data_IF_725263473921
#
_entry.id   IF_725263473921
#
_cell.length_a   1.000
_cell.length_b   1.000
_cell.length_c   1.000
_cell.angle_alpha   90.00
_cell.angle_beta   90.00
_cell.angle_gamma   90.00
#
_symmetry.space_group_name_H-M   'P 1'
#
loop_
_entity.id
_entity.type
_entity.pdbx_description
1 polymer ?
#
# COMPACT_ATOMS: atom_id res chain seq x y z
N UNK A 1 1.18 -15.42 -10.32
CA UNK A 1 1.47 -13.98 -10.50
C UNK A 1 2.67 -13.79 -11.79
N UNK A 2 2.11 -12.66 -12.37
CA UNK A 2 2.50 -12.20 -13.58
C UNK A 2 3.47 -10.60 -13.31
N UNK A 3 4.37 -10.28 -14.57
CA UNK A 3 4.48 -8.86 -14.41
C UNK A 3 4.45 -8.53 -15.92
N UNK A 4 4.06 -7.10 -16.15
CA UNK A 4 4.41 -6.28 -17.68
C UNK A 4 5.09 -5.13 -17.56
N UNK A 5 6.25 -5.07 -17.66
CA UNK A 5 6.69 -3.62 -17.66
C UNK A 5 6.72 -3.20 -19.03
N UNK A 6 6.55 -2.25 -18.71
CA UNK A 6 6.34 -0.82 -19.81
C UNK A 6 7.54 0.11 -19.96
N UNK A 7 9.01 -0.23 -20.77
CA UNK A 7 9.55 0.99 -20.61
C UNK A 7 9.57 1.58 -21.77
N UNK A 8 10.08 2.92 -21.82
CA UNK A 8 10.32 3.79 -22.34
C UNK A 8 11.70 4.60 -22.57
N UNK A 9 12.49 3.85 -23.94
CA UNK A 9 13.73 4.57 -24.57
C UNK A 9 14.00 6.11 -24.12
N UNK A 10 14.75 6.45 -23.77
CA UNK A 10 14.89 7.99 -23.47
C UNK A 10 15.78 8.57 -24.66
N UNK A 11 15.66 10.02 -25.24
CA UNK A 11 15.75 10.93 -26.71
C UNK A 11 14.95 11.48 -26.89
N UNK A 12 13.19 10.74 -27.21
CA UNK A 12 12.27 11.07 -27.75
C UNK A 12 11.47 11.89 -26.60
N UNK A 13 10.53 12.80 -26.92
CA UNK A 13 9.59 13.79 -26.10
C UNK A 13 8.70 12.79 -25.45
N UNK A 14 8.32 13.29 -23.77
CA UNK A 14 7.77 12.91 -23.23
C UNK A 14 7.24 13.70 -21.62
N UNK A 15 5.86 13.25 -22.27
CA UNK A 15 4.55 14.60 -21.67
C UNK A 15 4.39 13.19 -20.02
N UNK A 16 4.80 14.12 -18.63
CA UNK A 16 5.19 12.95 -17.77
C UNK A 16 3.52 13.59 -16.69
N UNK A 17 3.26 14.77 -17.16
CA UNK A 17 1.57 15.09 -16.59
C UNK A 17 0.80 14.80 -16.98
N UNK A 18 0.98 14.46 -18.62
CA UNK A 18 -0.47 13.58 -19.13
C UNK A 18 -0.56 12.85 -18.75
N UNK A 19 0.80 11.52 -19.23
CA UNK A 19 1.03 10.37 -18.33
C UNK A 19 0.30 10.08 -17.21
N UNK A 20 0.48 11.43 -15.53
CA UNK A 20 0.08 10.43 -14.67
C UNK A 20 -1.54 11.08 -14.63
N UNK A 21 -1.59 11.75 -15.32
CA UNK A 21 -3.03 12.89 -14.80
C UNK A 21 -3.91 11.83 -15.70
N UNK A 22 -3.89 11.30 -16.47
CA UNK A 22 -4.43 11.19 -17.85
C UNK A 22 -4.79 9.48 -18.40
N UNK A 23 -3.39 9.37 -18.54
CA UNK A 23 -2.68 7.66 -19.01
C UNK A 23 -2.88 7.04 -17.60
N UNK A 24 -2.05 7.31 -17.02
CA UNK A 24 -2.92 5.98 -16.12
C UNK A 24 -4.32 5.71 -14.90
N UNK A 25 -4.45 6.91 -14.96
CA UNK A 25 -6.16 6.75 -14.21
C UNK A 25 -7.00 5.63 -15.48
N UNK A 26 -6.77 6.15 -16.95
CA UNK A 26 -7.25 5.65 -17.78
C UNK A 26 -6.81 4.36 -17.73
N UNK A 27 -5.38 3.43 -17.70
CA UNK A 27 -5.28 2.48 -17.61
C UNK A 27 -5.97 1.58 -16.28
N UNK A 28 -6.20 2.11 -15.18
CA UNK A 28 -6.41 1.61 -14.02
C UNK A 28 -7.88 1.70 -14.38
N UNK A 29 -8.29 2.34 -14.95
CA UNK A 29 -10.08 2.35 -15.27
C UNK A 29 -10.34 1.08 -15.98
N UNK A 30 -9.61 1.25 -17.22
CA UNK A 30 -9.53 0.51 -17.99
C UNK A 30 -9.49 -1.53 -17.65
N UNK A 31 -8.31 -1.30 -17.22
CA UNK A 31 -7.62 -2.45 -17.07
C UNK A 31 -7.84 -3.49 -15.66
N UNK A 32 -8.40 -2.53 -14.16
CA UNK A 32 -8.57 -3.10 -13.26
C UNK A 32 -9.96 -3.93 -13.43
N UNK A 33 -10.61 -3.43 -14.32
CA UNK A 33 -11.77 -4.65 -14.32
C UNK A 33 -10.70 -6.19 -14.90
N UNK A 34 -10.01 -5.98 -15.90
CA UNK A 34 -9.52 -7.13 -16.70
C UNK A 34 -8.58 -8.05 -15.77
N UNK A 35 -8.56 -7.57 -14.50
CA UNK A 35 -7.23 -8.47 -13.48
C UNK A 35 -5.75 -7.87 -13.20
N UNK A 36 -5.82 -6.33 -13.74
CA UNK A 36 -5.12 -5.57 -13.13
C UNK A 36 -4.79 -5.49 -11.79
N UNK A 37 -3.76 -5.58 -11.06
CA UNK A 37 -3.78 -5.80 -9.04
C UNK A 37 -3.44 -4.39 -8.55
N UNK A 38 -1.81 -4.13 -9.17
CA UNK A 38 -1.00 -2.80 -8.92
C UNK A 38 -0.72 -2.31 -10.19
N UNK A 39 0.27 -1.26 -10.18
CA UNK A 39 1.06 -0.67 -10.94
C UNK A 39 1.90 0.35 -10.36
N UNK A 40 3.03 0.39 -10.81
CA UNK A 40 4.24 1.41 -10.07
C UNK A 40 4.78 1.92 -11.30
N UNK A 41 5.09 3.46 -11.25
CA UNK A 41 5.59 3.94 -12.17
C UNK A 41 7.47 4.30 -11.86
N UNK A 42 7.98 4.42 -12.02
CA UNK A 42 9.70 4.47 -11.88
C UNK A 42 10.00 5.33 -13.17
N UNK A 43 10.90 6.61 -12.95
CA UNK A 43 11.45 7.17 -13.60
C UNK A 43 13.16 6.99 -13.24
N UNK A 44 13.63 6.59 -14.59
CA UNK A 44 15.36 6.29 -13.91
C UNK A 44 15.97 7.74 -14.37
N UNK A 45 17.30 7.66 -13.75
CA UNK A 45 18.39 9.01 -13.95
C UNK A 45 18.79 9.48 -15.30
N UNK A 46 18.91 10.70 -15.17
CA UNK A 46 19.66 11.17 -16.31
C UNK A 46 20.52 10.55 -16.80
N UNK A 47 20.17 10.08 -18.11
CA UNK A 47 21.55 8.87 -18.99
C UNK A 47 21.40 7.96 -19.18
N UNK A 48 20.18 7.49 -18.66
CA UNK A 48 19.83 6.08 -18.40
C UNK A 48 19.64 5.87 -19.97
N UNK A 49 18.92 4.17 -20.60
CA UNK A 49 18.59 4.27 -21.81
C UNK A 49 17.21 3.86 -21.93
N UNK A 50 16.61 4.26 -21.09
CA UNK A 50 15.17 4.37 -20.70
C UNK A 50 15.18 5.52 -19.70
N UNK A 51 13.90 6.17 -19.87
CA UNK A 51 13.68 7.67 -19.36
C UNK A 51 12.29 6.94 -17.83
N UNK A 52 11.46 6.20 -18.56
CA UNK A 52 10.65 6.08 -17.48
C UNK A 52 10.11 4.16 -17.52
N UNK A 53 9.33 3.70 -16.78
CA UNK A 53 9.31 1.98 -16.67
C UNK A 53 7.70 2.38 -15.71
N UNK A 54 6.67 1.63 -16.79
CA UNK A 54 5.86 1.28 -15.77
C UNK A 54 5.61 -0.36 -15.48
N UNK A 55 5.58 -0.63 -14.23
CA UNK A 55 5.31 -1.73 -13.95
C UNK A 55 4.01 -1.96 -13.52
N UNK A 56 3.15 -3.35 -14.24
CA UNK A 56 2.22 -3.52 -14.07
C UNK A 56 1.94 -4.88 -13.51
N UNK A 57 1.45 -5.30 -12.31
CA UNK A 57 1.20 -6.36 -11.43
C UNK A 57 -0.34 -7.30 -12.00
N UNK A 58 -0.25 -8.45 -12.35
CA UNK A 58 -1.02 -9.18 -13.00
C UNK A 58 -0.80 -10.64 -12.16
N UNK A 59 -2.78 -11.52 -12.24
CA UNK A 59 -2.92 -12.32 -11.28
C UNK A 59 -1.74 -13.47 -12.04
N UNK A 60 -2.14 -13.75 -13.71
CA UNK A 60 -1.22 -14.67 -14.53
C UNK A 60 -0.91 -13.55 -15.85
N UNK A 61 -0.30 -14.15 -16.91
CA UNK A 61 0.26 -13.87 -18.36
C UNK A 61 -1.06 -14.09 -18.85
N UNK A 62 -1.81 -14.96 -18.93
CA UNK A 62 -3.45 -15.64 -19.77
C UNK A 62 -4.10 -14.35 -19.10
N UNK A 63 -4.29 -13.74 -18.44
CA UNK A 63 -5.19 -12.88 -17.71
C UNK A 63 -4.79 -11.64 -18.66
N UNK A 64 -3.82 -10.95 -18.38
CA UNK A 64 -3.01 -10.11 -19.43
C UNK A 64 -3.06 -10.21 -20.69
N UNK A 65 -2.77 -11.21 -21.68
CA UNK A 65 -2.92 -11.34 -22.97
C UNK A 65 -4.69 -11.26 -23.42
N UNK A 66 -5.18 -11.91 -22.57
CA UNK A 66 -6.82 -11.34 -22.89
C UNK A 66 -7.27 -10.04 -22.83
N UNK A 67 -6.74 -9.66 -21.74
CA UNK A 67 -6.93 -7.86 -21.15
C UNK A 67 -6.11 -7.13 -22.48
N UNK A 68 -4.91 -7.42 -22.28
CA UNK A 68 -4.37 -7.14 -24.48
C UNK A 68 -5.20 -6.78 -25.38
N UNK A 69 -5.99 -8.37 -25.60
CA UNK A 69 -6.93 -8.55 -26.69
C UNK A 69 -8.27 -7.58 -26.46
N UNK A 70 -8.16 -7.18 -25.74
CA UNK A 70 -9.74 -6.64 -25.64
C UNK A 70 -9.97 -5.10 -26.15
N UNK A 71 -11.23 -4.58 -26.35
CA UNK A 71 -11.15 -3.14 -26.83
C UNK A 71 -10.59 -2.17 -26.26
N UNK A 72 -10.83 -2.35 -24.62
CA UNK A 72 -10.07 -1.50 -23.53
C UNK A 72 -8.28 -1.32 -23.87
N UNK A 73 -7.80 -2.51 -24.20
CA UNK A 73 -6.15 -2.05 -24.51
C UNK A 73 -6.31 -1.10 -26.33
N UNK A 74 -6.94 -1.65 -26.60
CA UNK A 74 -6.81 -0.31 -27.89
C UNK A 74 -7.18 1.43 -27.57
N UNK A 75 -8.24 1.29 -26.90
CA UNK A 75 -7.71 2.89 -25.96
C UNK A 75 -6.65 3.08 -25.17
N UNK A 76 -5.97 2.02 -24.70
CA UNK A 76 -4.51 2.75 -23.54
C UNK A 76 -3.38 2.56 -24.76
N UNK A 77 -3.62 1.68 -25.78
CA UNK A 77 -2.17 1.92 -26.96
C UNK A 77 -2.82 2.92 -27.95
N UNK A 78 -3.48 3.27 -27.93
CA UNK A 78 -4.23 4.51 -28.68
C UNK A 78 -3.95 5.61 -28.08
N UNK A 79 -3.50 5.77 -26.99
CA UNK A 79 -3.57 7.08 -25.72
C UNK A 79 -1.94 7.40 -26.15
N UNK A 80 -1.02 6.45 -26.15
CA UNK A 80 0.37 6.57 -26.37
C UNK A 80 0.93 7.88 -26.77
N UNK A 81 0.60 7.75 -28.22
CA UNK A 81 0.92 8.92 -28.99
C UNK A 81 0.98 10.77 -28.40
N UNK A 82 -0.20 10.28 -27.57
CA UNK A 82 -0.76 12.00 -26.93
C UNK A 82 0.26 12.67 -26.02
N UNK A 83 1.13 11.55 -25.49
CA UNK A 83 2.32 11.71 -24.20
C UNK A 83 3.59 11.41 -25.04
N UNK A 84 4.03 10.58 -25.41
CA UNK A 84 5.08 9.73 -25.92
C UNK A 84 5.24 9.97 -27.59
N UNK A 85 6.53 10.18 -28.38
CA UNK A 85 6.32 10.29 -29.84
C UNK A 85 7.23 8.97 -29.89
N UNK A 86 8.39 8.44 -29.29
CA UNK A 86 8.58 7.53 -29.66
C UNK A 86 7.83 5.98 -29.42
N UNK A 87 8.41 4.68 -29.65
CA UNK A 87 7.75 3.50 -29.47
C UNK A 87 8.14 2.95 -28.22
N UNK A 88 7.15 2.48 -26.79
CA UNK A 88 7.02 1.68 -25.77
C UNK A 88 7.89 0.32 -26.00
N UNK A 89 8.72 -0.09 -24.99
CA UNK A 89 8.96 -2.05 -25.54
C UNK A 89 8.27 -2.03 -23.98
N UNK A 90 7.40 -3.65 -24.45
CA UNK A 90 6.91 -4.74 -23.50
C UNK A 90 7.50 -5.16 -23.16
N UNK A 91 7.78 -5.89 -21.87
CA UNK A 91 8.29 -7.02 -21.43
C UNK A 91 7.44 -7.74 -20.41
N UNK A 92 6.85 -9.20 -20.80
CA UNK A 92 6.03 -9.86 -19.74
C UNK A 92 6.88 -11.02 -19.33
N UNK A 93 6.31 -11.30 -18.45
CA UNK A 93 7.00 -12.59 -17.55
C UNK A 93 6.14 -13.23 -16.53
N UNK A 94 6.43 -14.48 -16.13
CA UNK A 94 5.79 -14.86 -14.66
C UNK A 94 7.16 -14.88 -13.70
N UNK A 95 6.26 -13.83 -12.22
CA UNK A 95 7.07 -13.68 -11.53
C UNK A 95 7.63 -15.42 -10.76
N UNK A 96 8.93 -15.19 -10.68
CA UNK A 96 10.09 -16.60 -10.05
C UNK A 96 9.92 -16.21 -8.61
N UNK A 97 10.34 -15.57 -8.15
CA UNK A 97 10.68 -14.94 -6.40
C UNK A 97 10.07 -13.73 -6.36
N UNK A 98 9.77 -13.42 -4.99
CA UNK A 98 9.27 -12.18 -4.51
C UNK A 98 8.98 -12.49 -3.07
N UNK A 99 10.09 -11.32 -2.44
CA UNK A 99 10.09 -11.22 -0.89
C UNK A 99 9.55 -9.96 -0.40
N UNK A 100 8.85 -10.05 0.61
CA UNK A 100 8.67 -8.57 1.48
C UNK A 100 9.23 -8.64 2.69
N UNK A 101 10.72 -7.99 2.45
CA UNK A 101 12.40 -7.92 3.17
C UNK A 101 11.72 -7.29 4.70
N UNK A 102 10.80 -6.26 4.38
CA UNK A 102 10.68 -4.81 5.17
C UNK A 102 8.95 -5.29 5.56
N UNK A 103 8.18 -5.94 6.80
CA UNK A 103 7.32 -5.30 7.03
C UNK A 103 7.65 -3.83 7.96
N UNK A 104 6.72 -3.06 7.15
CA UNK A 104 6.59 -1.47 8.11
C UNK A 104 6.01 -1.93 9.47
N UNK A 105 6.52 -1.05 10.71
CA UNK A 105 5.64 -1.33 12.01
C UNK A 105 4.16 -0.92 11.58
N UNK A 106 3.91 -0.33 10.83
CA UNK A 106 2.26 0.10 10.70
C UNK A 106 2.20 -1.36 9.81
N UNK A 107 2.67 -2.60 9.73
CA UNK A 107 2.00 -3.50 8.72
C UNK A 107 1.70 -4.86 9.87
N UNK A 108 1.28 -4.18 11.18
CA UNK A 108 0.92 -5.28 12.07
C UNK A 108 -0.39 -5.40 11.83
N UNK A 109 -0.61 -7.12 11.64
CA UNK A 109 -1.78 -7.18 11.84
C UNK A 109 -2.90 -7.00 13.11
N UNK A 110 -4.15 -7.10 12.82
CA UNK A 110 -4.98 -6.45 13.96
C UNK A 110 -4.72 -7.27 15.22
N UNK A 111 -4.56 -8.62 15.06
CA UNK A 111 -4.03 -9.70 16.22
C UNK A 111 -2.75 -8.76 16.87
N UNK A 112 -1.86 -8.52 16.42
CA UNK A 112 -0.54 -7.83 16.47
C UNK A 112 -0.80 -6.41 16.99
N UNK A 113 -1.40 -5.58 16.64
CA UNK A 113 -1.42 -4.06 16.72
C UNK A 113 -1.88 -4.14 18.33
N UNK A 114 -3.27 -5.71 18.43
CA UNK A 114 -3.74 -5.49 19.66
C UNK A 114 -2.41 -5.38 20.70
N UNK A 115 -1.71 -6.48 20.48
CA UNK A 115 -0.91 -7.20 21.68
C UNK A 115 0.13 -5.69 22.34
N UNK A 116 0.21 -5.14 21.36
CA UNK A 116 1.07 -3.58 21.60
C UNK A 116 0.39 -2.91 22.15
N UNK A 117 -0.60 -2.25 22.40
CA UNK A 117 -1.94 -1.97 22.63
C UNK A 117 -1.85 -2.55 24.15
N UNK A 118 -2.00 -4.11 23.86
CA UNK A 118 -2.31 -4.29 25.47
C UNK A 118 -0.54 -4.01 26.73
N UNK A 119 0.22 -4.16 25.79
CA UNK A 119 1.80 -4.33 26.75
C UNK A 119 2.36 -3.11 26.83
N UNK A 120 1.58 -1.78 26.14
CA UNK A 120 1.72 -0.31 27.00
C UNK A 120 1.02 -0.12 27.82
N UNK A 121 -0.17 -0.27 27.81
CA UNK A 121 -1.29 -0.27 28.81
C UNK A 121 -1.25 -1.43 30.33
N UNK A 122 -0.51 -2.35 29.78
CA UNK A 122 0.26 -2.72 31.34
C UNK A 122 1.54 -1.88 31.80
N UNK A 123 2.67 -1.31 30.94
CA UNK A 123 3.57 -0.44 31.42
C UNK A 123 3.27 0.69 31.91
N UNK A 124 1.95 1.34 31.20
CA UNK A 124 0.98 2.64 31.99
C UNK A 124 0.48 2.41 33.67
N UNK A 125 0.07 1.06 33.25
CA UNK A 125 -0.71 0.87 34.80
C UNK A 125 0.35 0.35 35.87
N UNK A 126 1.63 -0.48 35.25
CA UNK A 126 2.62 -0.43 36.29
C UNK A 126 3.51 1.21 36.57
N UNK A 127 3.58 1.99 35.88
CA UNK A 127 4.13 3.19 36.52
C UNK A 127 3.14 3.97 37.30
N UNK A 128 2.44 3.61 37.28
CA UNK A 128 0.83 4.31 38.45
C UNK A 128 0.96 4.26 39.44
N UNK A 129 1.47 2.52 40.01
CA UNK A 129 1.76 2.06 41.25
C UNK A 129 3.29 2.53 41.69
N UNK A 130 3.88 3.18 41.04
CA UNK A 130 5.19 3.39 41.50
C UNK A 130 4.69 5.04 41.72
N UNK A 131 4.08 5.62 41.22
CA UNK A 131 3.93 6.96 41.65
C UNK A 131 3.29 7.35 43.27
N UNK A 132 2.43 5.98 43.28
CA UNK A 132 1.90 6.15 44.57
C UNK A 132 2.49 6.14 46.28
N UNK A 133 4.01 6.06 46.02
CA UNK A 133 4.44 5.50 46.78
C UNK A 133 5.34 6.73 47.63
N UNK A 134 5.65 7.86 46.51
CA UNK A 134 6.25 9.06 46.67
C UNK A 134 5.42 10.34 47.54
N UNK A 135 4.35 10.03 46.76
CA UNK A 135 3.11 11.15 47.32
C UNK A 135 2.16 11.18 48.23
N UNK A 136 2.42 10.97 49.51
CA UNK A 136 1.16 11.16 50.67
C UNK A 136 1.52 12.51 51.04
N UNK A 137 0.90 12.85 50.71
CA UNK A 137 0.68 14.18 51.37
C UNK A 137 0.25 16.06 50.38
N UNK A 138 -0.95 15.26 49.25
CA UNK A 138 -1.62 16.37 48.89
C UNK A 138 -2.71 15.96 48.31
N UNK A 139 -4.31 15.66 48.56
CA UNK A 139 -5.60 15.30 48.61
C UNK A 139 -6.18 16.87 47.19
N UNK A 140 -6.56 16.70 46.14
CA UNK A 140 -7.13 17.21 45.05
C UNK A 140 -7.75 16.09 44.12
N UNK A 141 -8.74 15.82 44.25
CA UNK A 141 -9.97 15.33 43.22
C UNK A 141 -9.29 14.90 40.96
N UNK A 142 -8.13 14.77 41.06
CA UNK A 142 -7.81 14.11 39.82
C UNK A 142 -8.67 12.44 39.58
N UNK A 143 -8.53 11.75 41.13
CA UNK A 143 -8.51 10.09 40.22
C UNK A 143 -10.17 9.30 39.75
N UNK A 144 -11.12 10.57 39.72
CA UNK A 144 -12.58 10.35 38.83
C UNK A 144 -12.37 10.13 37.83
N UNK A 145 -11.64 10.98 36.86
CA UNK A 145 -11.98 10.91 35.38
C UNK A 145 -11.52 10.33 34.50
N UNK A 146 -10.13 9.45 35.42
CA UNK A 146 -9.51 8.34 34.72
C UNK A 146 -9.38 7.15 34.81
N UNK A 147 -10.25 6.74 35.92
CA UNK A 147 -11.20 5.26 36.15
C UNK A 147 -12.09 5.31 35.21
N UNK A 148 -13.20 6.87 34.81
CA UNK A 148 -14.39 6.16 34.01
C UNK A 148 -13.79 5.66 32.37
N UNK A 149 -12.81 6.86 32.07
CA UNK A 149 -12.06 6.59 30.68
C UNK A 149 -11.70 5.25 30.65
N UNK A 150 -11.03 4.99 31.37
CA UNK A 150 -10.02 3.21 31.39
C UNK A 150 -11.21 2.16 31.48
N UNK A 151 -12.70 2.68 32.15
CA UNK A 151 -13.82 1.20 32.10
C UNK A 151 -14.51 1.41 31.36
N UNK A 152 -14.29 2.60 30.56
CA UNK A 152 -14.83 2.25 29.01
C UNK A 152 -14.40 1.81 27.78
N UNK A 153 -13.12 2.25 28.32
CA UNK A 153 -12.68 1.38 27.46
C UNK A 153 -12.22 -0.38 26.98
N UNK A 154 -12.03 -0.27 28.58
CA UNK A 154 -12.67 -1.84 28.97
C UNK A 154 -13.80 -2.39 28.28
N UNK A 155 -15.10 -2.45 28.44
CA UNK A 155 -16.06 -2.36 27.93
C UNK A 155 -16.27 -2.88 26.21
N UNK A 156 -15.33 -1.17 25.47
CA UNK A 156 -15.42 -1.63 24.51
C UNK A 156 -14.86 -2.96 23.89
N UNK A 157 -13.91 -3.44 24.26
CA UNK A 157 -13.03 -4.61 24.48
C UNK A 157 -13.60 -5.77 24.65
N UNK A 158 -14.55 -5.86 25.23
CA UNK A 158 -14.92 -7.15 26.13
C UNK A 158 -15.65 -7.86 25.43
N UNK A 159 -16.16 -7.34 24.03
CA UNK A 159 -17.86 -8.66 23.16
C UNK A 159 -16.83 -8.69 21.95
N UNK A 160 -15.60 -8.48 21.82
CA UNK A 160 -14.92 -8.86 20.41
C UNK A 160 -14.35 -10.46 20.37
N UNK A 161 -14.67 -11.04 20.28
CA UNK A 161 -14.17 -12.21 20.06
C UNK A 161 -13.86 -12.55 18.90
N UNK A 162 -12.58 -12.23 18.35
CA UNK A 162 -11.28 -12.24 17.48
C UNK A 162 -11.17 -13.74 17.30
N UNK A 163 -11.95 -14.77 16.81
CA UNK A 163 -11.50 -16.08 15.96
C UNK A 163 -10.18 -15.83 14.96
N UNK A 164 -8.78 -15.53 15.62
CA UNK A 164 -7.88 -15.54 14.40
C UNK A 164 -7.87 -17.49 14.66
N UNK A 165 -8.18 -17.94 13.05
CA UNK A 165 -7.63 -19.45 12.58
C UNK A 165 -6.59 -19.21 12.84
N UNK A 166 -5.42 -20.27 12.80
CA UNK A 166 -4.31 -20.30 12.51
C UNK A 166 -3.89 -20.31 11.16
#
# INVERSE_FOLDING_TARGET
MAQVLVVYPSGPSFDLDYYLTKHMPLVASKWGSHGLKNYKILTFQEGAPFQIQATLEWESLEVFEKAAASEAAAAVFGDIKNFYDGNPVLLKGPVVASETVASSPFDLTICQRIQIIKSILVSIGTADDLADMELRGRRVSRKRVHADNLMRFRETFRGTKVSCQN
#
